data_IF_412034956420
#
_entry.id   IF_412034956420
#
_cell.length_a   1.000
_cell.length_b   1.000
_cell.length_c   1.000
_cell.angle_alpha   90.00
_cell.angle_beta   90.00
_cell.angle_gamma   90.00
#
_symmetry.space_group_name_H-M   'P 1'
#
loop_
_entity.id
_entity.type
_entity.pdbx_description
1 polymer ?
#
# COMPACT_ATOMS: atom_id res chain seq x y z
N UNK A 1 17.14 -9.25 -17.72
CA UNK A 1 15.90 -8.78 -18.07
C UNK A 1 15.61 -7.81 -17.33
N UNK A 2 14.67 -6.78 -17.29
CA UNK A 2 14.47 -5.74 -16.27
C UNK A 2 13.51 -6.20 -15.80
N UNK A 3 13.63 -6.12 -14.25
CA UNK A 3 12.08 -6.08 -13.20
C UNK A 3 11.32 -5.59 -13.46
N UNK A 4 10.10 -5.70 -13.49
CA UNK A 4 8.77 -5.50 -13.24
C UNK A 4 8.75 -4.48 -11.95
N UNK A 5 8.60 -3.33 -11.62
CA UNK A 5 8.60 -3.07 -10.47
C UNK A 5 7.47 -3.60 -9.47
N UNK A 6 7.67 -3.41 -7.94
CA UNK A 6 6.50 -4.16 -6.71
C UNK A 6 5.73 -3.22 -6.82
N UNK A 7 4.07 -3.87 -7.04
CA UNK A 7 2.92 -3.47 -6.91
C UNK A 7 2.30 -3.13 -5.51
N UNK A 8 2.76 -2.14 -4.96
CA UNK A 8 2.22 -2.02 -3.29
C UNK A 8 0.74 -1.43 -3.25
N UNK A 9 0.30 -1.52 -2.04
CA UNK A 9 -0.99 -1.03 -1.89
C UNK A 9 -0.59 -0.64 -0.40
N UNK A 10 -1.32 0.48 0.05
CA UNK A 10 -0.87 1.80 0.87
C UNK A 10 -2.29 1.84 2.00
N UNK A 11 -2.70 1.18 3.14
CA UNK A 11 -4.03 1.19 3.93
C UNK A 11 -3.70 2.00 5.25
N UNK A 12 -4.26 2.96 5.11
CA UNK A 12 -4.60 3.99 6.47
C UNK A 12 -5.49 4.78 6.39
N UNK A 13 -6.18 5.05 7.93
CA UNK A 13 -7.31 5.81 8.34
C UNK A 13 -6.73 7.00 7.83
N UNK A 14 -5.24 7.21 8.23
CA UNK A 14 -5.04 8.78 8.10
C UNK A 14 -4.51 8.93 7.42
N UNK A 15 -5.29 10.43 6.98
CA UNK A 15 -4.56 11.23 5.38
C UNK A 15 -3.29 11.50 5.72
N UNK A 16 -2.87 11.86 6.47
CA UNK A 16 -1.13 12.42 7.19
C UNK A 16 0.00 11.31 7.04
N UNK A 17 -0.39 10.23 7.33
CA UNK A 17 -0.02 9.01 7.14
C UNK A 17 0.50 8.34 6.04
N UNK A 18 -0.65 8.54 4.45
CA UNK A 18 -0.85 8.05 3.77
C UNK A 18 -0.17 8.70 2.83
N UNK A 19 -0.15 10.22 2.72
CA UNK A 19 0.47 11.43 2.23
C UNK A 19 1.68 11.39 2.43
N UNK A 20 2.77 10.89 3.36
CA UNK A 20 3.88 10.53 3.82
C UNK A 20 4.51 9.15 3.14
N UNK A 21 3.31 7.84 3.63
CA UNK A 21 4.13 6.76 2.68
C UNK A 21 4.25 7.03 1.18
N UNK A 22 3.25 7.83 0.86
CA UNK A 22 2.94 8.16 -0.71
C UNK A 22 4.38 8.91 -1.36
N UNK A 23 4.84 9.81 -0.45
CA UNK A 23 5.94 10.63 -1.15
C UNK A 23 7.31 9.58 -0.74
N UNK A 24 7.55 8.70 0.55
CA UNK A 24 8.00 7.66 0.79
C UNK A 24 9.01 6.75 -0.20
N UNK A 25 7.14 6.33 -1.11
CA UNK A 25 7.19 5.13 -1.85
C UNK A 25 7.17 5.51 -3.10
N UNK A 26 7.22 6.87 -3.31
CA UNK A 26 7.53 7.39 -5.01
C UNK A 26 8.86 7.47 -4.88
N UNK A 27 9.58 7.53 -3.59
CA UNK A 27 11.39 7.92 -4.13
C UNK A 27 11.87 6.60 -4.62
N UNK A 28 11.36 5.29 -4.84
CA UNK A 28 12.09 4.19 -5.04
C UNK A 28 11.47 3.52 -6.37
N UNK A 29 12.40 3.57 -7.35
CA UNK A 29 12.72 3.45 -8.70
C UNK A 29 12.05 2.27 -8.91
N UNK A 30 12.02 1.06 -7.87
CA UNK A 30 11.42 -0.23 -7.78
C UNK A 30 10.12 -0.74 -7.63
N UNK A 31 9.49 0.58 -7.07
CA UNK A 31 8.00 0.25 -6.36
C UNK A 31 6.55 1.04 -7.55
N UNK A 32 6.19 0.44 -7.61
CA UNK A 32 4.43 1.40 -7.93
C UNK A 32 3.76 1.32 -6.73
N UNK A 33 3.45 2.22 -6.28
CA UNK A 33 2.20 2.26 -5.86
C UNK A 33 0.76 2.48 -6.57
N UNK A 34 -0.08 1.00 -6.31
CA UNK A 34 -0.57 1.18 -7.25
C UNK A 34 -2.21 1.12 -6.75
N UNK A 35 -2.90 1.31 -5.02
CA UNK A 35 -3.53 1.88 -4.60
C UNK A 35 -3.89 2.82 -3.09
N UNK A 36 -4.27 3.39 -2.83
CA UNK A 36 -4.61 3.67 -1.25
C UNK A 36 -5.92 3.44 -1.02
N UNK A 37 -5.92 2.77 0.19
CA UNK A 37 -7.08 2.27 0.78
C UNK A 37 -7.39 2.58 2.48
N UNK A 38 -8.52 3.16 2.49
CA UNK A 38 -8.73 3.79 4.08
C UNK A 38 -9.46 2.73 4.89
N UNK A 39 -9.96 1.83 4.17
CA UNK A 39 -10.76 1.43 5.26
C UNK A 39 -10.25 -0.59 4.85
N UNK A 40 -9.74 -1.20 6.14
CA UNK A 40 -9.37 -2.48 6.05
C UNK A 40 -9.92 -3.38 5.81
N UNK A 41 -11.39 -3.50 5.95
CA UNK A 41 -11.91 -4.61 4.88
C UNK A 41 -12.30 -4.39 3.25
N UNK A 42 -11.81 -3.27 2.95
CA UNK A 42 -11.76 -3.42 1.61
C UNK A 42 -10.32 -3.35 1.04
N UNK A 43 -9.48 -3.70 1.98
CA UNK A 43 -7.91 -4.02 1.52
C UNK A 43 -7.75 -5.18 0.77
N UNK A 44 -7.75 -6.49 0.77
CA UNK A 44 -7.91 -7.72 0.78
C UNK A 44 -8.38 -7.79 -0.94
N UNK A 45 -9.76 -7.22 -0.86
CA UNK A 45 -10.29 -6.87 -2.30
C UNK A 45 -9.67 -6.18 -3.33
N UNK A 46 -9.17 -4.62 -2.48
CA UNK A 46 -8.56 -3.82 -3.97
C UNK A 46 -6.99 -4.26 -3.50
N UNK A 47 -6.17 -5.35 -2.93
CA UNK A 47 -4.99 -5.94 -3.43
C UNK A 47 -5.01 -7.10 -4.54
N UNK A 48 -6.50 -7.84 -4.21
CA UNK A 48 -6.68 -9.04 -5.50
C UNK A 48 -7.48 -7.72 -6.31
N UNK A 49 -7.79 -7.13 -6.67
CA UNK A 49 -8.24 -6.43 -7.73
C UNK A 49 -6.61 -5.45 -8.72
N UNK A 50 -5.91 -5.74 -7.69
CA UNK A 50 -5.03 -4.72 -8.28
C UNK A 50 -3.64 -5.41 -8.70
N UNK A 51 -4.04 -7.05 -8.65
CA UNK A 51 -2.71 -7.51 -8.22
C UNK A 51 -2.02 -7.52 -7.51
N UNK A 52 -1.69 -6.93 -6.06
CA UNK A 52 -0.80 -6.17 -5.53
C UNK A 52 -0.01 -7.24 -4.94
N UNK A 53 1.46 -7.40 -5.11
CA UNK A 53 2.72 -7.97 -4.64
C UNK A 53 2.80 -7.56 -3.05
N UNK A 54 2.33 -6.80 -2.33
CA UNK A 54 2.43 -6.19 -0.94
C UNK A 54 1.59 -5.51 -0.51
N UNK A 55 1.62 -5.03 0.84
CA UNK A 55 0.33 -3.98 1.42
C UNK A 55 1.24 -3.56 2.47
N UNK A 56 1.04 -2.29 2.54
CA UNK A 56 1.71 -1.26 3.94
C UNK A 56 0.53 -1.40 4.54
N UNK A 57 0.70 -1.82 6.16
CA UNK A 57 -0.71 -1.65 6.53
C UNK A 57 -0.45 -0.80 8.28
N UNK A 58 -1.00 0.48 8.83
CA UNK A 58 -1.09 0.43 9.54
C UNK A 58 -1.54 -0.39 10.95
N UNK A 59 -0.29 -0.87 11.57
CA UNK A 59 -0.87 -2.05 12.55
C UNK A 59 -0.81 -1.54 14.00
N UNK A 60 -1.39 -0.01 14.39
CA UNK A 60 -1.72 0.66 15.58
C UNK A 60 -2.56 0.41 15.35
N UNK A 61 -3.50 0.52 14.52
CA UNK A 61 -4.73 0.38 14.49
C UNK A 61 -4.97 -0.78 14.22
N UNK A 62 -4.81 -1.55 13.81
CA UNK A 62 -4.87 -2.86 13.30
C UNK A 62 -4.05 -3.78 13.55
N UNK A 63 -3.82 -4.22 15.15
CA UNK A 63 -3.15 -5.13 15.42
C UNK A 63 -2.98 -6.48 14.75
N UNK A 64 -1.44 -6.74 13.96
CA UNK A 64 -1.91 -8.29 13.74
C UNK A 64 -1.38 -9.21 14.59
N UNK A 65 -2.63 -10.55 14.58
CA UNK A 65 -3.07 -11.42 15.86
C UNK A 65 -1.95 -12.71 15.72
#
# INVERSE_FOLDING_TARGET
MKSRPIRVVLMSEEASERQACTRLLGGWPEVALVAEVTLICQMGRQAGHVAADCVVLDIDRYPLA
#
